data_IF_163271133816
#
_entry.id   IF_163271133816
#
_cell.length_a   1.000
_cell.length_b   1.000
_cell.length_c   1.000
_cell.angle_alpha   90.00
_cell.angle_beta   90.00
_cell.angle_gamma   90.00
#
_symmetry.space_group_name_H-M   'P 1'
#
loop_
_entity.id
_entity.type
_entity.pdbx_description
1 polymer ?
#
# COMPACT_ATOMS: atom_id res chain seq x y z
N UNK A 1 -6.85 -27.08 -8.22
CA UNK A 1 -6.11 -25.51 -8.32
C UNK A 1 -4.97 -25.61 -6.93
N UNK A 2 -3.95 -24.74 -7.20
CA UNK A 2 -3.08 -24.51 -6.27
C UNK A 2 -3.35 -23.77 -4.89
N UNK A 3 -3.37 -24.13 -4.02
CA UNK A 3 -3.81 -23.41 -2.73
C UNK A 3 -3.33 -22.16 -2.41
N UNK A 4 -4.07 -21.01 -2.18
CA UNK A 4 -3.96 -19.64 -2.24
C UNK A 4 -3.95 -19.32 -0.49
N UNK A 5 -2.63 -19.35 -0.47
CA UNK A 5 -2.33 -18.80 1.02
C UNK A 5 -2.10 -17.35 1.16
N UNK A 6 -3.20 -16.59 1.63
CA UNK A 6 -3.00 -15.10 1.44
C UNK A 6 -3.68 -14.50 3.40
N UNK A 7 -2.63 -14.44 4.32
CA UNK A 7 -3.19 -13.80 5.73
C UNK A 7 -4.06 -12.35 5.30
N UNK A 8 -3.21 -11.49 4.62
CA UNK A 8 -3.98 -9.97 4.66
C UNK A 8 -4.09 -9.38 3.11
N UNK A 9 -5.29 -8.69 2.72
CA UNK A 9 -5.21 -8.92 1.51
C UNK A 9 -6.07 -6.76 1.60
N UNK A 10 -5.60 -6.11 0.30
CA UNK A 10 -6.39 -4.68 0.62
C UNK A 10 -7.14 -4.48 -0.68
N UNK A 11 -8.22 -4.38 -1.14
CA UNK A 11 -9.21 -4.35 -2.18
C UNK A 11 -9.36 -3.01 -2.13
N UNK A 12 -9.23 -2.17 -3.35
CA UNK A 12 -9.42 -1.26 -3.79
C UNK A 12 -10.59 -1.01 -4.73
N UNK A 13 -11.57 0.32 -4.01
CA UNK A 13 -13.02 0.54 -4.89
C UNK A 13 -13.93 -0.81 -4.46
N UNK A 14 -14.14 -1.09 -3.34
CA UNK A 14 -14.52 -2.55 -2.58
C UNK A 14 -15.71 -2.49 -2.77
N UNK A 15 -16.73 -1.47 -2.88
CA UNK A 15 -17.68 -1.45 -2.17
C UNK A 15 -19.15 -1.54 -3.56
N UNK A 16 -18.89 -1.98 -4.78
CA UNK A 16 -19.18 -2.64 -5.55
C UNK A 16 -18.62 -3.54 -7.17
N UNK A 17 -19.32 -3.93 -7.76
CA UNK A 17 -18.90 -4.76 -9.03
C UNK A 17 -17.78 -5.56 -8.99
N UNK A 18 -16.52 -5.45 -9.66
CA UNK A 18 -15.57 -6.32 -9.33
C UNK A 18 -14.71 -6.42 -8.09
N UNK A 19 -14.46 -5.38 -7.38
CA UNK A 19 -13.74 -5.02 -6.08
C UNK A 19 -14.91 -5.65 -5.07
N UNK A 20 -15.92 -5.53 -4.88
CA UNK A 20 -17.18 -6.02 -4.28
C UNK A 20 -16.97 -7.86 -4.06
N UNK A 21 -17.20 -8.12 -5.15
CA UNK A 21 -16.50 -9.52 -5.90
C UNK A 21 -15.75 -10.49 -5.33
N UNK A 22 -14.63 -9.72 -5.23
CA UNK A 22 -13.10 -9.87 -4.67
C UNK A 22 -13.54 -10.10 -3.62
N UNK A 23 -13.76 -9.26 -2.37
CA UNK A 23 -13.98 -9.04 -1.00
C UNK A 23 -15.05 -10.41 -0.95
N UNK A 24 -16.14 -10.42 -1.37
CA UNK A 24 -17.36 -12.07 -1.45
C UNK A 24 -16.61 -12.96 -1.39
N UNK A 25 -15.47 -13.56 -2.59
CA UNK A 25 -14.79 -14.58 -2.90
C UNK A 25 -13.50 -14.73 -1.69
N UNK A 26 -13.03 -13.90 -1.45
CA UNK A 26 -11.95 -13.80 -0.77
C UNK A 26 -12.61 -14.17 0.90
N UNK A 27 -13.27 -13.77 1.09
CA UNK A 27 -14.32 -14.43 2.32
C UNK A 27 -14.95 -15.72 2.60
N UNK A 28 -14.74 -15.88 1.37
CA UNK A 28 -15.53 -17.55 1.08
C UNK A 28 -14.36 -18.65 0.95
N UNK A 29 -13.33 -18.44 1.27
CA UNK A 29 -12.29 -19.42 0.16
C UNK A 29 -12.22 -19.87 1.44
N UNK A 30 -11.65 -21.63 1.64
CA UNK A 30 -11.45 -22.66 2.80
C UNK A 30 -10.89 -22.17 3.57
N UNK A 31 -9.56 -21.27 3.21
CA UNK A 31 -8.72 -20.85 4.33
C UNK A 31 -8.94 -19.12 4.14
N UNK A 32 -9.71 -18.74 4.82
CA UNK A 32 -10.13 -17.12 4.74
C UNK A 32 -9.14 -16.11 4.85
N UNK A 33 -8.35 -15.34 4.38
CA UNK A 33 -7.52 -14.33 4.77
C UNK A 33 -7.73 -13.97 6.16
N UNK A 34 -6.80 -13.79 7.29
CA UNK A 34 -6.67 -13.00 8.52
C UNK A 34 -7.52 -11.59 8.54
N UNK A 35 -7.60 -10.88 7.32
CA UNK A 35 -8.10 -9.47 7.47
C UNK A 35 -8.13 -9.74 6.17
N UNK A 36 -9.07 -9.03 5.51
CA UNK A 36 -9.36 -8.27 4.21
C UNK A 36 -9.76 -6.74 4.75
N UNK A 37 -9.08 -5.62 4.12
CA UNK A 37 -9.03 -4.44 3.97
C UNK A 37 -9.83 -3.83 2.26
N UNK A 38 -11.18 -3.82 2.65
CA UNK A 38 -12.33 -3.05 1.37
C UNK A 38 -12.24 -1.53 1.73
N UNK A 39 -11.53 -0.90 0.87
CA UNK A 39 -11.83 0.35 0.63
C UNK A 39 -12.77 1.08 -0.22
N UNK A 40 -13.04 1.86 0.00
CA UNK A 40 -14.19 2.72 -0.72
C UNK A 40 -13.94 4.11 -0.34
N UNK A 41 -14.71 5.16 -1.10
CA UNK A 41 -14.75 6.86 -0.37
C UNK A 41 -15.53 7.15 0.14
N UNK A 42 -16.88 6.67 0.58
CA UNK A 42 -17.76 6.88 1.51
C UNK A 42 -18.63 5.60 2.51
N UNK A 43 -17.48 5.18 3.22
CA UNK A 43 -18.28 3.93 3.93
C UNK A 43 -19.33 4.29 4.86
N UNK A 44 -20.20 5.12 4.57
CA UNK A 44 -21.22 5.39 5.38
C UNK A 44 -22.41 5.52 4.69
N UNK A 45 -22.08 6.03 3.03
CA UNK A 45 -23.13 6.65 2.23
C UNK A 45 -23.90 5.49 1.72
N UNK A 46 -24.99 5.42 1.12
CA UNK A 46 -25.60 4.56 0.23
C UNK A 46 -24.86 3.34 -0.50
N UNK A 47 -24.00 3.88 -1.09
CA UNK A 47 -22.91 2.82 -1.94
C UNK A 47 -22.16 2.04 -1.23
N UNK A 48 -21.99 2.39 -0.02
CA UNK A 48 -21.22 1.10 0.79
C UNK A 48 -21.95 0.14 1.35
N UNK A 49 -23.96 0.31 1.17
CA UNK A 49 -24.68 -0.36 2.17
C UNK A 49 -24.03 -2.01 2.44
N UNK A 50 -24.11 -2.55 1.00
CA UNK A 50 -23.57 -3.64 1.02
C UNK A 50 -22.75 -4.29 1.63
N UNK A 51 -21.60 -3.24 1.39
CA UNK A 51 -19.80 -3.56 2.18
C UNK A 51 -20.13 -3.43 3.60
N UNK A 52 -21.17 -2.55 4.02
CA UNK A 52 -21.40 -2.75 5.49
C UNK A 52 -21.83 -4.05 6.01
N UNK A 53 -23.03 -4.21 5.45
CA UNK A 53 -23.75 -5.54 5.35
C UNK A 53 -23.00 -7.05 5.96
N UNK A 54 -21.92 -6.87 4.37
CA UNK A 54 -20.70 -7.98 4.59
C UNK A 54 -19.87 -7.97 5.43
N UNK A 55 -19.33 -6.38 6.22
CA UNK A 55 -19.07 -6.27 7.31
C UNK A 55 -19.39 -6.67 8.95
N UNK A 56 -20.93 -6.50 8.97
CA UNK A 56 -21.44 -6.63 9.70
C UNK A 56 -21.11 -8.64 10.43
N UNK A 57 -21.03 -9.52 9.59
CA UNK A 57 -21.20 -10.75 9.45
C UNK A 57 -19.91 -11.44 9.25
N UNK A 58 -18.68 -11.10 9.21
CA UNK A 58 -17.58 -11.13 8.80
C UNK A 58 -16.26 -10.22 9.57
N UNK A 59 -15.96 -10.76 10.63
CA UNK A 59 -15.54 -10.03 11.38
C UNK A 59 -13.94 -9.44 11.09
N UNK A 60 -13.11 -10.27 9.76
CA UNK A 60 -11.91 -10.63 9.24
C UNK A 60 -12.34 -9.16 8.08
N UNK A 61 -13.19 -8.39 7.78
CA UNK A 61 -13.29 -8.08 6.78
C UNK A 61 -13.47 -6.35 7.71
N UNK A 62 -12.31 -5.41 7.24
CA UNK A 62 -12.15 -4.13 7.74
C UNK A 62 -12.27 -3.09 6.27
N UNK A 63 -13.28 -2.47 6.54
CA UNK A 63 -13.59 -0.85 5.98
C UNK A 63 -13.12 -0.07 5.84
N UNK A 64 -12.00 0.63 5.09
CA UNK A 64 -11.60 1.60 4.94
C UNK A 64 -11.30 2.82 4.07
N UNK A 65 -12.11 3.88 4.74
CA UNK A 65 -11.94 5.49 4.12
C UNK A 65 -10.72 5.68 2.81
N UNK A 66 -11.14 5.32 1.49
CA UNK A 66 -10.05 5.76 0.67
C UNK A 66 -10.75 6.56 -0.73
N UNK A 67 -9.62 7.64 -1.28
CA UNK A 67 -9.82 8.16 -1.98
C UNK A 67 -8.81 7.96 -2.84
N UNK A 68 -8.73 7.58 -4.19
CA UNK A 68 -7.19 7.19 -4.63
C UNK A 68 -6.83 8.15 -5.65
N UNK A 69 -7.83 9.16 -5.98
CA UNK A 69 -6.79 10.22 -6.44
C UNK A 69 -5.94 11.64 -5.12
N UNK A 70 -6.60 11.17 -3.77
CA UNK A 70 -6.15 12.09 -2.88
C UNK A 70 -4.72 11.29 -1.98
N UNK A 71 -3.63 11.97 -2.50
CA UNK A 71 -2.27 11.46 -1.79
C UNK A 71 -2.66 11.74 -0.21
N UNK A 72 -3.14 12.43 0.32
CA UNK A 72 -3.48 12.49 1.65
C UNK A 72 -4.34 11.36 1.95
N UNK A 73 -5.47 11.21 1.23
CA UNK A 73 -6.30 10.01 2.00
C UNK A 73 -5.77 8.84 1.52
N UNK A 74 -4.52 8.39 0.45
CA UNK A 74 -3.85 7.47 0.30
C UNK A 74 -3.12 7.12 2.01
N UNK A 75 -2.34 8.09 2.02
CA UNK A 75 -1.51 8.28 3.52
C UNK A 75 -2.04 7.78 4.64
N UNK A 76 -3.35 8.21 4.96
CA UNK A 76 -4.33 8.15 5.67
C UNK A 76 -4.85 6.23 5.90
N UNK A 77 -4.89 6.08 4.46
CA UNK A 77 -5.50 4.36 4.70
C UNK A 77 -4.25 3.72 4.63
N UNK A 78 -3.33 3.73 4.23
CA UNK A 78 -2.09 3.26 4.49
C UNK A 78 -1.63 3.20 6.05
N UNK A 79 -1.61 4.04 6.75
CA UNK A 79 -1.36 4.04 8.15
C UNK A 79 -2.65 3.86 9.01
N UNK A 80 -3.43 3.56 8.44
CA UNK A 80 -4.61 2.81 8.81
C UNK A 80 -4.86 1.26 8.99
N UNK A 81 -4.25 0.81 7.82
CA UNK A 81 -4.22 -0.44 7.29
C UNK A 81 -2.77 -1.00 8.63
N UNK A 82 -1.35 -0.10 7.92
CA UNK A 82 -0.80 -0.16 9.04
C UNK A 82 -0.87 -1.02 10.86
N UNK A 83 -1.62 0.12 10.92
CA UNK A 83 -1.91 0.10 12.88
C UNK A 83 -2.71 -1.26 12.60
N UNK A 84 -3.84 -1.97 11.86
CA UNK A 84 -4.19 -2.95 11.98
C UNK A 84 -3.44 -4.13 12.19
N UNK A 85 -2.87 -4.16 11.24
CA UNK A 85 -1.91 -4.83 10.66
C UNK A 85 -0.91 -5.31 11.89
N UNK A 86 -0.22 -4.07 12.93
CA UNK A 86 0.31 -4.21 13.92
C UNK A 86 1.57 -4.79 13.77
N UNK A 87 1.96 -4.58 13.00
CA UNK A 87 3.78 -4.83 11.85
C UNK A 87 3.62 -6.57 11.45
N UNK A 88 2.30 -7.54 11.46
CA UNK A 88 2.36 -8.02 10.52
C UNK A 88 2.42 -7.39 8.59
N UNK A 89 2.65 -8.14 7.74
CA UNK A 89 2.88 -7.55 6.70
C UNK A 89 1.15 -7.39 5.60
N UNK A 90 1.09 -6.82 4.97
CA UNK A 90 0.63 -7.03 3.34
C UNK A 90 0.91 -7.83 2.04
N UNK A 91 0.07 -9.30 2.24
CA UNK A 91 0.46 -10.02 1.81
C UNK A 91 -0.23 -9.64 -0.14
N UNK A 92 -0.96 -9.21 -0.11
CA UNK A 92 -1.69 -8.85 -1.26
C UNK A 92 -2.49 -7.37 -1.32
N UNK A 93 -1.92 -6.78 -2.47
CA UNK A 93 -2.91 -5.29 -3.11
C UNK A 93 -3.52 -5.87 -4.33
N UNK A 94 -4.74 -5.60 -4.46
CA UNK A 94 -5.36 -5.18 -5.82
C UNK A 94 -5.87 -3.74 -5.93
N UNK A 95 -5.43 -3.34 -7.13
CA UNK A 95 -5.68 -2.17 -7.54
C UNK A 95 -6.75 -2.34 -8.62
N UNK A 96 -8.35 -2.06 -8.24
CA UNK A 96 -9.05 -2.56 -8.70
C UNK A 96 -9.87 -1.31 -9.14
N UNK A 97 -9.37 -0.19 -7.93
CA UNK A 97 -10.46 0.98 -8.09
C UNK A 97 -9.85 1.93 -9.70
N UNK A 98 -11.65 1.87 -10.41
CA UNK A 98 -10.75 2.54 -11.76
C UNK A 98 -12.45 3.31 -12.51
N UNK A 99 -11.74 4.02 -13.15
CA UNK A 99 -13.18 5.19 -13.85
C UNK A 99 -13.02 4.96 -15.53
N UNK A 100 -13.91 4.65 -16.60
CA UNK A 100 -14.19 5.12 -17.62
C UNK A 100 -14.82 6.38 -17.83
N UNK A 101 -14.87 6.63 -19.05
CA UNK A 101 -15.58 7.91 -19.56
C UNK A 101 -16.23 7.66 -20.55
N UNK A 102 -17.41 7.95 -21.73
CA UNK A 102 -17.88 7.49 -22.57
C UNK A 102 -17.24 8.86 -23.90
N UNK A 103 -17.02 9.35 -23.36
CA UNK A 103 -16.11 10.73 -24.80
C UNK A 103 -15.43 10.57 -26.01
N UNK A 104 -16.35 10.89 -26.82
CA UNK A 104 -15.95 10.53 -28.30
C UNK A 104 -14.33 11.48 -28.45
N UNK A 105 -13.67 11.61 -29.63
CA UNK A 105 -12.42 11.91 -29.77
C UNK A 105 -12.55 13.49 -29.97
N UNK A 106 -14.05 14.30 -30.47
CA UNK A 106 -14.16 15.81 -30.30
C UNK A 106 -14.58 16.16 -29.01
N UNK A 107 -15.53 15.04 -28.23
CA UNK A 107 -16.10 15.69 -27.34
C UNK A 107 -14.96 15.59 -25.81
N UNK A 108 -13.98 15.16 -26.25
CA UNK A 108 -12.94 14.62 -25.09
C UNK A 108 -12.32 15.91 -24.60
N UNK A 109 -11.65 15.95 -23.34
CA UNK A 109 -11.19 17.26 -22.33
C UNK A 109 -9.77 16.76 -21.60
N UNK A 110 -9.31 17.79 -21.88
CA UNK A 110 -7.76 17.87 -20.80
C UNK A 110 -8.28 17.39 -19.57
N UNK A 111 -9.20 17.58 -18.75
CA UNK A 111 -9.78 17.66 -17.13
C UNK A 111 -10.07 16.10 -17.15
N UNK A 112 -10.65 15.46 -18.42
CA UNK A 112 -11.12 14.11 -17.90
C UNK A 112 -9.94 13.14 -18.73
N UNK A 113 -9.30 13.42 -19.71
CA UNK A 113 -8.28 12.66 -19.58
C UNK A 113 -7.06 12.60 -18.44
N UNK A 114 -7.14 13.86 -17.61
CA UNK A 114 -6.07 13.78 -16.61
C UNK A 114 -7.05 12.91 -15.52
N UNK A 115 -8.20 13.23 -15.12
CA UNK A 115 -9.26 12.46 -13.78
C UNK A 115 -8.63 10.59 -14.36
N UNK A 116 -9.11 10.29 -15.80
CA UNK A 116 -8.94 9.16 -15.88
C UNK A 116 -7.52 8.58 -15.61
N UNK A 117 -6.54 9.04 -16.28
CA UNK A 117 -5.20 8.84 -15.99
C UNK A 117 -4.73 8.87 -14.69
N UNK A 118 -4.57 9.97 -13.71
CA UNK A 118 -4.91 10.00 -12.23
C UNK A 118 -5.68 8.89 -11.55
N UNK A 119 -6.62 8.23 -12.13
CA UNK A 119 -7.35 7.38 -11.13
C UNK A 119 -6.87 5.92 -11.42
N UNK A 120 -6.86 5.48 -12.69
CA UNK A 120 -6.61 4.24 -13.38
C UNK A 120 -4.79 4.25 -13.32
N UNK A 121 -4.13 5.00 -13.52
CA UNK A 121 -2.97 4.86 -13.45
C UNK A 121 -1.50 5.34 -12.50
N UNK A 122 -1.63 7.07 -12.15
CA UNK A 122 -0.93 7.26 -11.08
C UNK A 122 -1.26 6.36 -9.56
N UNK A 123 -2.67 6.79 -9.55
CA UNK A 123 -3.16 5.98 -8.43
C UNK A 123 -2.54 4.59 -8.28
N UNK A 124 -2.78 3.74 -8.60
CA UNK A 124 -1.53 2.28 -8.11
C UNK A 124 -0.38 2.60 -8.46
N UNK A 125 0.20 3.41 -8.91
CA UNK A 125 1.51 3.48 -8.23
C UNK A 125 1.55 4.23 -7.03
N UNK A 126 0.69 4.68 -6.39
CA UNK A 126 1.00 5.96 -4.96
C UNK A 126 0.80 4.90 -4.29
N UNK A 127 -0.38 3.89 -4.23
CA UNK A 127 -0.95 2.60 -3.67
C UNK A 127 0.09 2.02 -3.19
N UNK A 128 1.10 1.43 -4.50
CA UNK A 128 1.80 0.48 -4.40
C UNK A 128 2.87 0.75 -3.65
N UNK A 129 3.29 2.27 -3.83
CA UNK A 129 4.70 2.96 -3.18
C UNK A 129 4.23 3.10 -1.69
N UNK A 130 2.96 3.18 -0.98
CA UNK A 130 2.40 3.38 0.12
C UNK A 130 2.82 1.49 0.77
N UNK A 131 2.08 1.11 -0.14
CA UNK A 131 2.04 -0.47 0.18
C UNK A 131 3.55 -1.36 0.33
N UNK A 132 4.65 -0.52 -0.20
CA UNK A 132 6.12 -1.31 -0.75
C UNK A 132 6.50 -2.08 0.96
N UNK A 133 6.37 -1.22 1.94
CA UNK A 133 7.17 -1.40 3.35
C UNK A 133 6.18 -2.83 4.32
N UNK A 134 4.77 -2.35 3.78
CA UNK A 134 4.30 -3.59 4.08
C UNK A 134 4.09 -4.97 3.46
N UNK A 135 4.88 -4.82 2.17
CA UNK A 135 5.09 -5.82 1.21
C UNK A 135 6.37 -6.70 1.92
N UNK A 136 7.59 -5.86 2.26
CA UNK A 136 8.64 -6.45 2.61
C UNK A 136 8.40 -6.61 3.77
N UNK A 137 7.69 -6.10 4.50
CA UNK A 137 7.82 -7.16 6.02
C UNK A 137 7.31 -8.25 6.01
N UNK A 138 6.26 -8.68 4.78
CA UNK A 138 5.96 -10.19 4.68
C UNK A 138 7.25 -10.89 4.20
N UNK A 139 8.15 -10.48 3.20
CA UNK A 139 9.72 -11.08 3.26
C UNK A 139 9.99 -11.37 4.34
N UNK A 140 10.38 -10.64 5.27
CA UNK A 140 10.76 -10.96 6.30
C UNK A 140 10.23 -11.67 7.34
N UNK A 141 8.90 -12.06 7.21
CA UNK A 141 7.81 -12.80 7.77
C UNK A 141 8.07 -14.19 7.54
N UNK A 142 8.04 -14.32 6.08
CA UNK A 142 8.26 -15.72 5.10
C UNK A 142 9.57 -15.94 5.17
N UNK A 143 10.58 -15.36 5.22
CA UNK A 143 12.14 -16.01 5.29
C UNK A 143 12.68 -16.01 6.71
N UNK A 144 11.69 -15.76 7.81
CA UNK A 144 12.26 -15.71 9.03
C UNK A 144 12.98 -17.42 9.50
N UNK A 145 12.36 -18.42 9.23
CA UNK A 145 12.61 -19.44 8.81
C UNK A 145 13.98 -20.03 8.54
N UNK A 146 14.59 -19.24 7.63
CA UNK A 146 15.09 -19.66 6.87
C UNK A 146 16.78 -18.49 7.10
N UNK A 147 16.14 -17.83 8.22
CA UNK A 147 17.98 -16.80 8.74
C UNK A 147 17.91 -15.19 7.91
N UNK A 148 17.19 -14.85 6.90
CA UNK A 148 17.30 -14.32 6.23
C UNK A 148 16.39 -12.76 7.04
N UNK A 149 17.45 -11.65 6.83
CA UNK A 149 16.91 -10.52 7.63
C UNK A 149 16.44 -9.92 5.97
N UNK A 150 15.37 -8.86 6.06
CA UNK A 150 14.92 -8.58 5.02
C UNK A 150 15.09 -6.92 5.46
N UNK A 151 15.18 -5.62 5.38
CA UNK A 151 14.63 -4.36 5.47
C UNK A 151 14.53 -3.27 4.27
N UNK A 152 13.89 -2.56 4.60
CA UNK A 152 13.53 -1.25 3.19
C UNK A 152 14.54 -0.01 4.24
N UNK A 153 15.16 0.50 3.26
CA UNK A 153 16.01 1.78 3.77
C UNK A 153 15.69 2.87 3.23
N UNK A 154 15.64 4.05 3.32
CA UNK A 154 15.15 5.08 2.55
C UNK A 154 16.88 6.04 2.70
N UNK A 155 17.38 6.07 2.01
CA UNK A 155 18.64 6.86 1.71
C UNK A 155 18.33 8.49 2.02
N UNK A 156 17.95 9.23 1.95
CA UNK A 156 17.32 10.61 2.28
C UNK A 156 16.93 10.73 0.63
N UNK A 157 17.47 12.18 0.68
CA UNK A 157 17.43 13.06 -0.39
C UNK A 157 18.88 13.28 -1.20
N UNK A 158 18.75 12.76 -2.07
CA UNK A 158 20.76 12.04 -2.29
C UNK A 158 20.83 12.81 -3.61
N UNK A 159 21.96 13.37 -3.64
CA UNK A 159 22.97 14.69 -4.78
C UNK A 159 23.06 13.46 -5.71
N UNK A 160 21.90 13.33 -6.92
CA UNK A 160 22.32 12.04 -8.01
C UNK A 160 20.71 12.40 -8.90
N UNK A 161 21.17 12.06 -10.43
CA UNK A 161 20.05 12.38 -11.28
C UNK A 161 18.99 12.33 -10.73
N UNK A 162 18.37 11.41 -10.12
CA UNK A 162 16.97 11.14 -9.61
C UNK A 162 16.93 11.81 -8.65
N UNK A 163 17.62 12.56 -7.68
CA UNK A 163 17.26 13.36 -6.77
C UNK A 163 17.26 15.00 -7.28
N UNK A 164 17.57 14.95 -8.62
CA UNK A 164 17.49 16.32 -9.34
C UNK A 164 18.56 17.40 -9.16
N UNK A 165 18.50 18.45 -8.92
CA UNK A 165 19.61 20.03 -9.14
C UNK A 165 19.60 20.69 -8.45
N UNK A 166 18.56 20.59 -7.69
CA UNK A 166 18.15 21.99 -6.85
C UNK A 166 18.98 21.69 -5.26
N UNK A 167 19.54 23.04 -4.93
CA UNK A 167 20.26 22.95 -3.44
C UNK A 167 19.00 23.40 -2.40
N UNK A 168 19.21 22.00 -1.75
CA UNK A 168 18.56 22.19 -0.53
C UNK A 168 19.44 22.05 0.11
N UNK A 169 19.57 21.75 1.69
CA UNK A 169 20.01 21.85 2.72
C UNK A 169 20.05 20.22 3.35
N UNK A 170 18.98 20.10 3.16
CA UNK A 170 18.36 18.57 3.52
C UNK A 170 18.85 17.70 2.63
N UNK A 171 19.42 17.78 1.57
CA UNK A 171 20.33 16.87 0.49
C UNK A 171 22.11 16.25 0.93
N UNK A 172 21.69 14.87 1.12
CA UNK A 172 22.81 14.13 1.27
C UNK A 172 23.55 13.94 -0.14
N UNK A 173 24.95 14.11 0.10
CA UNK A 173 25.97 13.70 -0.73
C UNK A 173 25.85 12.16 -1.21
N UNK A 174 26.16 11.32 -1.96
CA UNK A 174 26.18 9.84 -2.29
C UNK A 174 26.59 9.11 -0.79
N UNK A 175 27.74 9.82 -0.52
CA UNK A 175 28.78 9.10 0.38
C UNK A 175 28.41 9.06 1.63
N UNK A 176 27.59 10.12 1.99
CA UNK A 176 26.98 10.56 3.15
C UNK A 176 25.91 9.51 3.53
N UNK A 177 25.25 9.22 2.62
CA UNK A 177 23.68 8.34 2.48
C UNK A 177 24.46 7.60 2.38
N UNK A 178 25.25 6.14 1.99
CA UNK A 178 25.41 5.28 1.71
C UNK A 178 26.84 4.79 3.36
N UNK A 179 27.56 5.86 3.35
CA UNK A 179 28.32 5.54 4.74
C UNK A 179 26.86 5.37 6.07
N UNK A 180 26.30 6.33 6.12
CA UNK A 180 24.55 5.83 6.85
C UNK A 180 23.80 5.33 6.89
N UNK A 181 23.61 4.51 5.50
CA UNK A 181 22.86 3.28 5.42
C UNK A 181 23.72 1.62 5.50
N UNK A 182 25.28 1.93 5.26
CA UNK A 182 26.04 0.52 5.86
C UNK A 182 25.92 0.88 7.17
N UNK A 183 26.26 2.02 8.25
CA UNK A 183 25.91 2.04 9.43
C UNK A 183 24.98 1.54 10.19
N UNK A 184 24.02 1.47 9.39
CA UNK A 184 22.39 0.93 9.92
C UNK A 184 22.77 -0.15 9.77
N UNK A 185 22.65 -1.07 8.41
CA UNK A 185 22.78 -2.38 8.19
C UNK A 185 23.80 -3.15 9.38
N UNK A 186 24.77 -2.47 9.71
CA UNK A 186 25.98 -3.01 10.35
C UNK A 186 25.52 -3.17 12.02
N UNK A 187 24.25 -2.36 11.95
CA UNK A 187 24.08 -2.69 13.39
C UNK A 187 22.44 -3.20 13.64
N UNK A 188 21.59 -4.12 12.54
CA UNK A 188 21.01 -4.54 12.31
C UNK A 188 21.06 -6.14 12.92
N UNK A 189 19.86 -6.70 13.58
CA UNK A 189 19.68 -7.69 14.02
C UNK A 189 18.24 -8.46 13.62
N UNK A 190 17.99 -9.72 14.12
CA UNK A 190 16.46 -9.96 14.09
C UNK A 190 15.30 -9.33 14.42
N UNK A 191 15.56 -8.54 15.39
CA UNK A 191 14.46 -7.61 15.57
C UNK A 191 13.95 -6.63 14.87
N UNK A 192 14.89 -6.43 13.96
CA UNK A 192 14.97 -5.16 12.84
C UNK A 192 14.33 -5.52 11.62
N UNK A 193 14.27 -7.55 11.45
CA UNK A 193 13.67 -7.67 10.36
C UNK A 193 12.26 -6.71 10.13
N UNK A 194 12.35 -6.74 8.72
CA UNK A 194 10.57 -6.30 8.14
C UNK A 194 10.39 -4.79 8.69
N UNK A 195 11.51 -3.96 9.14
CA UNK A 195 11.01 -2.33 9.49
C UNK A 195 11.80 -1.37 7.78
N UNK A 196 11.15 -0.15 8.21
CA UNK A 196 11.77 0.66 7.22
C UNK A 196 11.93 1.47 7.84
N UNK A 197 13.83 1.98 7.51
CA UNK A 197 14.49 2.76 8.58
C UNK A 197 14.86 4.06 7.08
N UNK A 198 15.55 5.17 7.70
CA UNK A 198 16.33 5.89 6.76
C UNK A 198 17.68 5.94 7.05
N UNK A 199 18.74 6.43 6.03
CA UNK A 199 19.58 6.55 6.56
C UNK A 199 20.51 6.51 7.63
N UNK A 200 19.95 7.39 8.73
CA UNK A 200 20.61 7.65 10.13
C UNK A 200 19.89 6.61 11.28
N UNK A 201 19.30 6.04 10.97
CA UNK A 201 18.16 4.38 11.52
C UNK A 201 17.65 5.06 11.81
N UNK A 202 16.67 5.93 11.74
CA UNK A 202 15.29 6.42 12.22
C UNK A 202 14.01 5.20 11.60
N UNK A 203 13.16 4.97 12.22
CA UNK A 203 12.29 3.94 12.00
C UNK A 203 11.14 5.48 11.17
N UNK A 204 10.53 4.74 9.83
CA UNK A 204 9.59 5.39 9.30
C UNK A 204 8.48 4.66 9.48
N UNK A 205 7.92 5.54 9.46
CA UNK A 205 6.31 5.35 9.59
C UNK A 205 5.71 4.48 8.21
N UNK A 206 5.15 3.22 8.08
CA UNK A 206 4.42 2.51 7.21
C UNK A 206 3.83 3.60 6.57
#
# INVERSE_FOLDING_TARGET
>A
MGELRIRSVLVTGANRGIGLGFVQHLLALPNPPEVVFATCRDPKGERAQELQKLASKHRNLVIVPLEVTDPASIKAAAASVGEHLKGSGLNLLINNAGIGNNNSLDTETLDDMLHVFTTNTVAPLLLSQAALNMLTRCQSLGYREHGILCVALHPGWVKTDMGGTLEDKSRLTVDESVQGMLKVLSSLSEKDTGTFRNWEGKNLAW
#
